data_IF_932060195126
#
_entry.id   IF_932060195126
#
_cell.length_a   1.000
_cell.length_b   1.000
_cell.length_c   1.000
_cell.angle_alpha   90.00
_cell.angle_beta   90.00
_cell.angle_gamma   90.00
#
_symmetry.space_group_name_H-M   'P 1'
#
loop_
_entity.id
_entity.type
_entity.pdbx_description
1 polymer ?
#
# COMPACT_ATOMS: atom_id res chain seq x y z
N UNK A 1 5.69 26.36 15.69
CA UNK A 1 4.38 24.79 15.68
C UNK A 1 5.36 24.41 14.22
N UNK A 2 5.70 23.37 13.92
CA UNK A 2 5.87 22.74 12.48
C UNK A 2 4.61 21.95 12.12
N UNK A 3 3.86 22.86 10.98
CA UNK A 3 2.67 22.38 10.36
C UNK A 3 3.15 20.53 10.02
N UNK A 4 2.22 19.91 10.76
CA UNK A 4 2.74 18.30 10.39
C UNK A 4 2.10 17.99 9.37
N UNK A 5 3.06 18.32 8.21
CA UNK A 5 2.35 18.28 6.52
C UNK A 5 2.02 16.72 6.03
N UNK A 6 0.71 16.64 5.49
CA UNK A 6 0.51 15.57 4.80
C UNK A 6 1.44 14.89 4.13
N UNK A 7 1.42 13.55 4.28
CA UNK A 7 2.27 12.81 3.17
C UNK A 7 1.47 13.15 1.72
N UNK A 8 1.93 12.76 0.39
CA UNK A 8 1.38 13.11 -0.65
C UNK A 8 2.43 12.00 -1.61
N UNK A 9 1.82 12.05 -2.40
CA UNK A 9 2.16 10.95 -3.77
C UNK A 9 2.00 12.03 -4.98
N UNK A 10 2.91 12.23 -5.71
CA UNK A 10 3.16 13.11 -6.40
C UNK A 10 4.13 12.20 -7.76
N UNK A 11 3.31 12.51 -9.01
CA UNK A 11 3.54 11.91 -10.22
C UNK A 11 4.44 12.75 -11.01
N UNK A 12 5.51 12.86 -11.61
CA UNK A 12 6.44 13.11 -11.58
C UNK A 12 6.15 14.34 -13.39
N UNK A 13 6.08 13.11 -14.10
CA UNK A 13 5.74 14.12 -15.13
C UNK A 13 4.33 14.86 -15.08
N UNK A 14 3.49 14.87 -14.64
CA UNK A 14 2.60 15.36 -14.96
C UNK A 14 2.67 17.25 -13.99
N UNK A 15 3.78 17.23 -13.10
CA UNK A 15 4.53 18.08 -12.63
C UNK A 15 4.68 19.37 -13.46
N UNK A 16 4.67 20.95 -13.01
CA UNK A 16 5.19 22.02 -13.77
C UNK A 16 6.86 22.01 -13.60
N UNK A 17 7.11 22.77 -14.90
CA UNK A 17 8.67 22.98 -15.00
C UNK A 17 9.35 23.29 -13.60
N UNK A 18 8.89 23.77 -12.77
CA UNK A 18 9.81 24.24 -11.45
C UNK A 18 9.39 23.52 -10.43
N UNK A 19 8.52 22.54 -10.51
CA UNK A 19 8.28 21.18 -9.75
C UNK A 19 9.25 20.28 -9.77
N UNK A 20 9.23 19.91 -11.57
CA UNK A 20 10.36 19.06 -11.95
C UNK A 20 11.44 19.09 -11.78
N UNK A 21 12.12 20.52 -11.69
CA UNK A 21 13.48 20.86 -11.52
C UNK A 21 13.73 20.72 -10.26
N UNK A 22 13.05 21.30 -8.93
CA UNK A 22 12.84 21.05 -7.73
C UNK A 22 13.10 19.33 -6.48
N UNK A 23 12.05 18.96 -7.67
CA UNK A 23 11.92 17.35 -7.24
C UNK A 23 13.09 16.36 -8.05
N UNK A 24 13.70 17.01 -9.16
CA UNK A 24 14.80 16.65 -10.17
C UNK A 24 15.86 16.33 -9.20
N UNK A 25 16.05 17.42 -8.56
CA UNK A 25 17.55 17.86 -7.29
C UNK A 25 17.15 16.74 -6.39
N UNK A 26 16.26 16.73 -5.48
CA UNK A 26 16.17 15.99 -4.36
C UNK A 26 16.20 14.25 -4.82
N UNK A 27 15.77 13.81 -6.09
CA UNK A 27 16.19 12.49 -6.64
C UNK A 27 17.45 12.58 -6.79
N UNK A 28 18.79 13.73 -6.90
CA UNK A 28 19.78 12.94 -7.19
C UNK A 28 20.33 13.65 -6.37
N UNK A 29 19.80 13.85 -4.93
CA UNK A 29 20.74 14.13 -3.53
C UNK A 29 20.69 12.47 -3.37
N UNK A 30 20.50 11.28 -3.51
CA UNK A 30 20.18 9.82 -3.15
C UNK A 30 21.50 9.45 -3.34
N UNK A 31 21.60 8.85 -2.21
CA UNK A 31 22.76 7.71 -1.65
C UNK A 31 23.04 6.74 -2.80
N UNK A 32 22.11 6.47 -3.39
CA UNK A 32 22.29 4.99 -4.40
C UNK A 32 22.37 5.13 -5.76
N UNK A 33 23.73 4.20 -6.02
CA UNK A 33 23.77 4.25 -7.83
C UNK A 33 22.96 4.38 -8.25
N UNK A 34 21.75 3.88 -8.62
CA UNK A 34 20.49 3.64 -9.37
C UNK A 34 19.80 4.79 -9.14
N UNK A 35 19.48 5.69 -8.26
CA UNK A 35 18.68 6.99 -8.20
C UNK A 35 19.76 8.02 -8.88
N UNK A 36 20.79 8.02 -8.98
CA UNK A 36 21.38 8.65 -9.47
C UNK A 36 21.37 8.72 -10.94
N UNK A 37 20.71 7.46 -11.59
CA UNK A 37 21.12 6.87 -12.97
C UNK A 37 19.73 7.61 -13.31
N UNK A 38 18.62 7.60 -12.67
CA UNK A 38 17.46 7.88 -12.73
C UNK A 38 17.33 9.68 -12.52
N UNK A 39 17.85 10.36 -11.75
CA UNK A 39 18.42 11.59 -11.87
C UNK A 39 18.80 11.96 -13.49
N UNK A 40 19.69 10.73 -13.97
CA UNK A 40 20.83 11.36 -15.04
C UNK A 40 19.45 11.12 -16.50
N UNK A 41 18.89 10.08 -16.49
CA UNK A 41 17.61 10.01 -17.54
C UNK A 41 16.87 10.78 -17.63
N UNK A 42 16.46 11.09 -16.18
CA UNK A 42 15.13 12.31 -16.40
C UNK A 42 15.77 13.71 -16.80
N UNK A 43 16.77 13.67 -16.56
CA UNK A 43 17.29 15.17 -17.05
C UNK A 43 17.57 15.20 -18.16
N UNK A 44 18.21 13.88 -19.10
CA UNK A 44 18.20 14.07 -20.42
C UNK A 44 16.78 13.75 -21.02
N UNK A 45 15.82 13.69 -20.58
CA UNK A 45 14.60 13.30 -21.28
C UNK A 45 14.45 11.85 -21.70
N UNK A 46 15.27 11.15 -21.63
CA UNK A 46 15.33 9.30 -21.95
C UNK A 46 14.62 8.37 -20.93
N UNK A 47 13.63 8.53 -20.57
CA UNK A 47 13.89 7.81 -19.38
C UNK A 47 12.38 6.66 -19.90
N UNK A 48 11.46 7.36 -20.32
CA UNK A 48 10.49 6.93 -21.53
C UNK A 48 10.79 6.31 -22.22
N UNK A 49 11.74 6.09 -23.48
CA UNK A 49 12.28 5.82 -24.32
C UNK A 49 13.25 4.49 -23.87
N UNK A 50 13.52 4.74 -22.70
CA UNK A 50 14.11 3.41 -22.01
C UNK A 50 13.51 2.09 -21.50
N UNK A 51 12.30 2.56 -20.36
CA UNK A 51 10.92 1.93 -19.28
C UNK A 51 10.02 2.22 -20.45
N UNK A 52 9.71 2.36 -21.53
CA UNK A 52 8.53 2.56 -21.85
C UNK A 52 7.63 3.81 -21.82
N UNK A 53 6.85 3.76 -23.17
CA UNK A 53 6.28 5.39 -23.01
C UNK A 53 5.25 5.63 -22.30
N UNK A 54 4.57 4.77 -21.55
CA UNK A 54 3.88 5.03 -20.73
C UNK A 54 4.28 5.07 -18.87
N UNK A 55 5.42 4.83 -19.24
CA UNK A 55 6.11 4.45 -17.65
C UNK A 55 6.42 5.86 -16.86
N UNK A 56 5.99 6.01 -15.86
CA UNK A 56 5.92 6.64 -14.61
C UNK A 56 6.88 6.74 -13.42
N UNK A 57 7.19 7.75 -12.56
CA UNK A 57 7.61 7.86 -11.80
C UNK A 57 6.80 8.80 -10.78
N UNK A 58 7.11 7.85 -9.43
CA UNK A 58 6.03 8.34 -8.41
C UNK A 58 7.18 8.40 -6.90
N UNK A 59 6.38 10.01 -6.55
CA UNK A 59 7.32 10.74 -5.72
C UNK A 59 6.40 10.90 -4.31
N UNK A 60 7.02 10.21 -2.96
CA UNK A 60 6.64 10.59 -1.86
C UNK A 60 6.87 11.56 -1.02
N UNK A 61 6.38 12.53 -0.78
CA UNK A 61 6.80 13.92 -0.31
C UNK A 61 5.75 13.94 0.92
N UNK A 62 6.62 14.87 1.95
CA UNK A 62 6.21 15.54 2.75
C UNK A 62 6.88 17.10 3.36
N UNK A 63 6.06 18.05 2.88
CA UNK A 63 6.13 19.17 2.53
C UNK A 63 7.36 19.45 1.26
N UNK A 64 8.68 19.97 1.95
CA UNK A 64 9.28 19.80 0.94
C UNK A 64 10.64 19.04 0.90
N UNK A 65 10.29 17.68 1.81
CA UNK A 65 11.23 16.46 1.50
C UNK A 65 10.66 15.50 0.85
N UNK A 66 11.89 14.90 0.22
CA UNK A 66 11.34 13.64 -0.54
C UNK A 66 11.71 12.66 0.33
N UNK A 67 10.75 11.86 0.08
CA UNK A 67 10.67 10.41 1.19
C UNK A 67 10.83 9.38 0.79
N UNK A 68 10.46 8.80 -0.39
CA UNK A 68 10.62 7.75 -1.32
C UNK A 68 9.98 8.20 -2.72
N UNK A 69 10.99 7.56 -3.92
CA UNK A 69 10.53 7.61 -5.10
C UNK A 69 10.27 6.18 -5.92
N UNK A 70 9.81 5.96 -6.80
CA UNK A 70 10.05 4.68 -7.62
C UNK A 70 9.55 4.52 -8.73
N UNK A 71 9.45 4.05 -9.42
CA UNK A 71 9.00 3.88 -11.54
C UNK A 71 7.75 3.29 -11.25
N UNK A 72 6.90 3.15 -12.10
CA UNK A 72 5.70 1.97 -12.43
C UNK A 72 6.19 2.32 -14.31
N UNK A 73 7.06 0.76 -14.74
CA UNK A 73 7.66 0.74 -16.10
C UNK A 73 7.00 -0.51 -16.67
N UNK A 74 6.59 -0.15 -18.05
CA UNK A 74 6.40 -1.42 -19.15
C UNK A 74 7.89 -2.00 -18.71
N UNK A 75 9.45 -2.00 -19.02
CA UNK A 75 10.65 -2.58 -18.65
C UNK A 75 11.15 -2.54 -17.75
N UNK A 76 11.86 -3.33 -17.52
CA UNK A 76 13.13 -3.19 -16.12
C UNK A 76 14.14 -3.46 -17.12
N UNK A 77 15.54 -3.34 -15.77
CA UNK A 77 16.94 -3.72 -16.47
C UNK A 77 17.07 -5.47 -16.72
N UNK A 78 15.97 -5.60 -16.88
CA UNK A 78 16.06 -7.52 -17.26
C UNK A 78 15.58 -7.49 -18.71
N UNK A 79 16.61 -7.62 -19.79
CA UNK A 79 16.51 -7.69 -21.17
C UNK A 79 15.48 -9.48 -21.68
N UNK A 80 15.18 -9.07 -22.41
CA UNK A 80 14.53 -10.39 -23.07
C UNK A 80 13.38 -11.01 -22.23
N UNK A 81 12.28 -9.99 -21.76
CA UNK A 81 11.49 -10.76 -20.82
C UNK A 81 10.17 -10.13 -21.22
N UNK A 82 8.66 -10.98 -21.32
CA UNK A 82 7.98 -10.32 -21.16
C UNK A 82 7.18 -9.75 -19.88
N UNK A 83 7.85 -9.78 -18.83
CA UNK A 83 7.37 -9.97 -17.93
C UNK A 83 7.11 -8.36 -17.84
N UNK A 84 5.64 -7.74 -17.20
CA UNK A 84 4.90 -6.48 -17.21
C UNK A 84 3.75 -6.41 -16.41
N UNK A 85 3.27 -5.29 -15.97
CA UNK A 85 4.52 -4.26 -15.41
C UNK A 85 5.10 -3.88 -14.53
N UNK A 86 6.56 -3.10 -14.14
CA UNK A 86 7.52 -3.58 -13.19
C UNK A 86 7.56 -1.96 -12.40
N UNK A 87 7.57 -2.31 -11.18
CA UNK A 87 7.91 -1.26 -10.24
C UNK A 87 9.66 -1.09 -9.96
N UNK A 88 10.53 -0.39 -10.35
CA UNK A 88 11.55 -0.14 -10.71
C UNK A 88 12.07 1.12 -9.62
N UNK A 89 13.47 1.16 -9.71
CA UNK A 89 13.95 2.53 -9.06
C UNK A 89 13.74 2.49 -7.35
N UNK A 90 13.11 2.21 -7.16
CA UNK A 90 12.72 1.81 -5.32
C UNK A 90 13.49 2.23 -4.66
N UNK A 91 12.95 3.31 -4.16
CA UNK A 91 14.79 4.32 -2.87
C UNK A 91 13.46 5.10 -1.91
N UNK A 92 13.93 5.11 -0.56
CA UNK A 92 13.28 5.88 0.63
C UNK A 92 14.75 6.32 1.36
N UNK A 93 14.74 7.48 1.41
CA UNK A 93 15.76 8.31 2.00
C UNK A 93 16.47 7.98 3.02
N UNK A 94 17.54 8.00 3.72
CA UNK A 94 17.80 6.89 4.84
C UNK A 94 16.87 7.28 6.18
N UNK A 95 17.24 9.21 6.48
CA UNK A 95 15.99 9.86 7.42
C UNK A 95 14.56 8.95 7.75
N UNK A 96 14.55 8.52 6.53
CA UNK A 96 12.37 8.21 6.61
C UNK A 96 12.51 6.34 6.49
N UNK A 97 13.63 5.86 6.45
CA UNK A 97 13.94 4.41 6.73
C UNK A 97 12.95 3.72 7.91
N UNK A 98 12.69 2.23 7.91
CA UNK A 98 11.99 1.85 8.97
C UNK A 98 10.60 1.83 9.71
N UNK A 99 9.90 2.83 8.92
CA UNK A 99 8.51 3.40 9.12
C UNK A 99 7.96 2.82 7.83
N UNK A 100 7.86 1.88 6.81
CA UNK A 100 7.47 0.87 6.25
C UNK A 100 6.78 2.55 4.91
N UNK A 101 7.16 3.51 4.79
CA UNK A 101 6.70 4.53 3.87
C UNK A 101 6.68 4.09 2.50
N UNK A 102 7.67 3.53 1.91
CA UNK A 102 7.34 2.65 0.26
C UNK A 102 6.17 2.17 0.32
N UNK A 103 6.24 1.40 1.19
CA UNK A 103 4.59 0.75 0.97
C UNK A 103 3.28 1.71 0.23
N UNK A 104 3.35 2.84 0.75
CA UNK A 104 2.63 3.85 0.06
C UNK A 104 2.30 3.78 -1.23
N UNK A 105 3.50 3.72 -1.65
CA UNK A 105 3.79 4.09 -3.35
C UNK A 105 3.76 2.66 -3.96
N UNK A 106 3.63 1.50 -3.41
CA UNK A 106 3.60 0.25 -3.60
C UNK A 106 2.06 0.40 -3.93
N UNK A 107 1.33 0.44 -3.05
CA UNK A 107 -0.01 0.16 -2.63
C UNK A 107 -0.66 1.39 -4.23
N UNK A 108 -0.15 2.17 -3.76
CA UNK A 108 -1.05 3.38 -4.90
C UNK A 108 -0.38 3.10 -6.52
N UNK A 109 0.85 2.54 -6.58
CA UNK A 109 0.80 1.58 -7.84
C UNK A 109 -0.06 0.11 -7.51
N UNK A 110 -0.12 -0.38 -7.35
CA UNK A 110 -1.01 -1.81 -7.11
C UNK A 110 -2.65 -0.94 -8.10
N UNK A 111 -2.84 0.18 -6.83
CA UNK A 111 -4.53 0.34 -7.37
C UNK A 111 -4.17 0.97 -9.14
N UNK A 112 -3.16 1.59 -8.91
CA UNK A 112 -2.90 1.95 -10.74
C UNK A 112 -2.77 0.70 -11.60
N UNK A 113 -2.56 -0.60 -11.36
CA UNK A 113 -2.19 -1.09 -12.22
C UNK A 113 -3.43 -1.74 -12.42
N UNK A 114 -4.27 -2.30 -11.60
CA UNK A 114 -5.49 -2.67 -11.00
C UNK A 114 -6.37 -2.13 -12.31
N UNK A 115 -6.47 -0.64 -12.10
CA UNK A 115 -6.95 0.03 -13.17
C UNK A 115 -6.96 0.04 -14.55
N UNK A 116 -6.08 -0.14 -14.78
CA UNK A 116 -5.21 -0.01 -15.97
C UNK A 116 -5.42 -1.83 -16.73
N UNK A 117 -5.89 -2.61 -15.92
CA UNK A 117 -6.23 -4.29 -16.25
C UNK A 117 -5.32 -5.12 -16.02
N UNK A 118 -4.31 -4.56 -15.38
CA UNK A 118 -2.95 -5.56 -15.15
C UNK A 118 -3.78 -6.40 -14.09
N UNK A 119 -2.76 -7.92 -13.89
CA UNK A 119 -3.05 -9.36 -13.72
C UNK A 119 -2.26 -9.53 -12.61
N UNK A 120 -0.46 -9.10 -13.05
CA UNK A 120 0.47 -9.02 -11.93
C UNK A 120 1.26 -7.64 -11.84
N UNK A 121 2.35 -7.73 -10.94
CA UNK A 121 2.98 -6.60 -10.81
C UNK A 121 4.12 -7.39 -10.51
N UNK A 122 5.53 -6.66 -11.12
CA UNK A 122 7.01 -7.37 -10.62
C UNK A 122 8.28 -6.32 -10.08
N UNK A 123 8.96 -6.96 -9.28
CA UNK A 123 10.01 -6.23 -9.12
C UNK A 123 10.97 -6.87 -9.02
N UNK A 124 12.57 -6.20 -9.66
CA UNK A 124 13.99 -6.62 -9.65
C UNK A 124 14.62 -6.52 -8.36
N UNK A 125 15.05 -6.89 -7.64
CA UNK A 125 15.77 -6.84 -6.46
C UNK A 125 17.08 -7.48 -5.74
N UNK A 126 18.07 -7.43 -5.24
CA UNK A 126 18.89 -7.99 -4.68
C UNK A 126 18.67 -8.28 -2.83
N UNK A 127 17.53 -7.49 -2.81
CA UNK A 127 17.12 -7.39 -1.09
C UNK A 127 16.18 -8.99 -1.33
N UNK A 128 16.90 -9.96 -0.83
CA UNK A 128 15.66 -11.27 -0.51
C UNK A 128 14.88 -10.80 0.89
N UNK A 129 14.01 -11.18 0.38
CA UNK A 129 12.34 -11.13 1.80
C UNK A 129 12.13 -9.84 2.22
N UNK A 130 12.55 -8.94 1.02
CA UNK A 130 12.11 -7.10 1.51
C UNK A 130 10.68 -7.39 1.32
N UNK A 131 10.63 -7.80 -0.34
CA UNK A 131 8.85 -7.43 -0.65
C UNK A 131 8.15 -8.42 -0.49
N UNK A 132 8.62 -9.67 0.32
CA UNK A 132 7.27 -10.54 0.97
C UNK A 132 6.29 -9.40 1.79
N UNK A 133 7.06 -8.99 2.62
CA UNK A 133 6.08 -7.88 3.68
C UNK A 133 5.21 -6.99 2.58
N UNK A 134 5.30 -6.54 1.45
CA UNK A 134 4.19 -6.06 1.01
C UNK A 134 3.60 -7.10 -0.23
N UNK A 135 3.54 -7.93 0.04
CA UNK A 135 2.36 -8.78 -0.43
C UNK A 135 3.14 -9.83 -2.16
N UNK A 136 4.25 -9.27 -2.15
CA UNK A 136 5.19 -10.11 -3.34
C UNK A 136 5.54 -11.42 -3.20
N UNK A 137 5.66 -12.06 -3.82
CA UNK A 137 6.56 -13.87 -3.93
C UNK A 137 7.70 -13.64 -4.54
N UNK A 138 8.55 -14.56 -3.98
CA UNK A 138 10.10 -14.55 -4.95
C UNK A 138 9.19 -16.18 -6.62
N UNK A 139 9.48 -14.96 -7.63
CA UNK A 139 9.15 -15.71 -8.67
C UNK A 139 10.68 -16.66 -9.46
N UNK A 140 11.93 -15.65 -9.48
CA UNK A 140 12.97 -16.76 -10.33
C UNK A 140 13.75 -15.46 -10.21
N UNK A 141 15.19 -16.48 -10.09
CA UNK A 141 16.19 -15.00 -10.59
C UNK A 141 16.41 -15.13 -11.98
N UNK A 142 16.90 -13.88 -12.38
CA UNK A 142 17.01 -13.18 -13.39
C UNK A 142 18.37 -12.65 -14.18
N UNK A 143 18.98 -12.39 -15.22
CA UNK A 143 20.03 -11.53 -15.58
C UNK A 143 20.34 -10.20 -15.88
N UNK A 144 20.49 -9.50 -15.15
CA UNK A 144 20.47 -8.25 -15.79
C UNK A 144 21.00 -7.57 -17.15
N UNK A 145 20.61 -6.65 -17.27
CA UNK A 145 21.49 -6.09 -18.54
C UNK A 145 23.05 -5.75 -18.30
N UNK A 146 23.44 -5.86 -17.20
CA UNK A 146 25.10 -5.04 -17.05
C UNK A 146 25.55 -6.65 -16.60
N UNK A 147 24.90 -8.07 -16.66
CA UNK A 147 25.44 -9.06 -16.27
C UNK A 147 25.21 -9.98 -14.84
N UNK A 148 24.88 -8.85 -14.13
CA UNK A 148 24.53 -9.50 -12.70
C UNK A 148 23.19 -10.44 -12.59
N UNK A 149 23.50 -11.12 -11.93
CA UNK A 149 21.84 -11.79 -11.24
C UNK A 149 20.86 -10.84 -10.50
N UNK A 150 19.58 -10.84 -10.58
CA UNK A 150 18.68 -10.14 -9.65
C UNK A 150 17.65 -11.20 -9.88
N UNK A 151 16.90 -11.12 -7.84
CA UNK A 151 15.88 -11.71 -8.10
C UNK A 151 14.32 -11.31 -8.10
N UNK A 152 13.72 -11.90 -8.97
CA UNK A 152 12.82 -10.91 -9.19
C UNK A 152 11.27 -11.70 -8.30
N UNK A 153 10.72 -11.05 -8.03
CA UNK A 153 9.56 -10.90 -7.48
C UNK A 153 8.36 -10.93 -7.84
N UNK A 154 7.04 -11.22 -8.00
CA UNK A 154 5.75 -11.03 -8.80
C UNK A 154 4.56 -10.67 -7.18
N UNK A 155 3.95 -9.31 -7.95
CA UNK A 155 2.38 -9.59 -7.15
C UNK A 155 1.36 -10.07 -7.85
N UNK A 156 0.51 -10.90 -7.14
CA UNK A 156 -0.76 -11.02 -7.71
C UNK A 156 -2.04 -9.54 -7.64
N UNK A 157 -2.79 -9.50 -8.79
CA UNK A 157 -3.49 -8.49 -8.88
C UNK A 157 -4.99 -9.15 -8.73
N UNK A 158 -5.40 -8.92 -7.27
CA UNK A 158 -6.81 -9.62 -7.06
C UNK A 158 -7.96 -8.46 -7.41
N UNK A 159 -8.94 -9.30 -7.69
CA UNK A 159 -10.32 -8.80 -8.26
C UNK A 159 -11.25 -9.23 -7.09
N UNK A 160 -11.40 -8.52 -5.83
CA UNK A 160 -12.32 -9.03 -4.90
C UNK A 160 -14.06 -9.03 -4.94
N UNK A 161 -14.54 -9.70 -5.15
CA UNK A 161 -16.30 -9.24 -5.03
C UNK A 161 -16.66 -9.68 -3.64
N UNK A 162 -17.52 -8.51 -2.93
CA UNK A 162 -18.05 -8.96 -1.62
C UNK A 162 -19.64 -8.61 -1.60
N UNK A 163 -20.08 -8.34 -2.83
CA UNK A 163 -21.68 -8.22 -2.92
C UNK A 163 -22.38 -9.16 -2.41
N UNK A 164 -21.68 -10.32 -1.98
CA UNK A 164 -22.50 -10.88 -1.61
C UNK A 164 -22.27 -10.67 0.56
N UNK A 165 -21.68 -10.19 1.00
CA UNK A 165 -21.65 -9.87 2.45
C UNK A 165 -21.82 -8.63 2.37
N UNK A 166 -21.45 -7.42 1.77
CA UNK A 166 -21.75 -6.07 2.21
C UNK A 166 -23.54 -6.16 2.11
N UNK A 167 -23.99 -5.78 2.79
CA UNK A 167 -25.14 -5.43 3.23
C UNK A 167 -25.76 -6.22 4.31
N UNK A 168 -25.40 -7.86 4.42
CA UNK A 168 -26.06 -8.08 5.57
C UNK A 168 -25.73 -7.67 6.91
N UNK A 169 -26.82 -8.03 7.90
CA UNK A 169 -27.02 -7.82 9.07
C UNK A 169 -25.94 -9.39 9.55
N UNK A 170 -24.62 -9.22 10.59
CA UNK A 170 -24.46 -9.54 11.31
C UNK A 170 -24.36 -9.19 13.30
N UNK A 171 -24.01 -10.56 13.71
CA UNK A 171 -23.99 -10.26 15.25
C UNK A 171 -22.50 -10.74 15.54
N UNK A 172 -21.88 -10.34 17.26
CA UNK A 172 -20.68 -10.44 17.28
C UNK A 172 -20.11 -10.23 18.93
N UNK A 173 -19.27 -11.02 19.17
CA UNK A 173 -18.94 -10.12 20.50
C UNK A 173 -17.41 -9.26 19.69
N UNK A 174 -17.22 -8.42 20.96
CA UNK A 174 -15.97 -7.31 21.10
C UNK A 174 -15.15 -7.57 22.39
N UNK A 175 -13.94 -8.33 21.64
CA UNK A 175 -13.10 -8.80 22.52
C UNK A 175 -11.98 -7.43 22.87
N UNK A 176 -12.49 -6.31 22.02
CA UNK A 176 -11.42 -5.31 22.26
C UNK A 176 -12.12 -3.89 22.34
N UNK A 177 -12.65 -3.72 23.14
CA UNK A 177 -13.35 -2.52 23.13
C UNK A 177 -12.86 -0.90 22.64
N UNK A 178 -13.67 0.01 22.60
CA UNK A 178 -13.08 1.37 22.51
C UNK A 178 -12.35 1.94 23.76
N UNK A 179 -11.37 2.34 23.45
CA UNK A 179 -10.30 2.30 24.56
C UNK A 179 -9.43 1.72 25.17
N UNK A 180 -9.62 0.45 24.91
CA UNK A 180 -8.36 -0.71 25.42
C UNK A 180 -7.43 -0.98 24.27
N UNK A 181 -6.22 -1.41 24.89
CA UNK A 181 -4.77 -1.26 24.43
C UNK A 181 -4.58 -2.86 24.01
N UNK A 182 -3.84 -2.88 22.89
CA UNK A 182 -3.41 -3.96 22.02
C UNK A 182 -2.99 -5.13 22.87
N UNK A 183 -3.27 -5.94 22.98
CA UNK A 183 -2.58 -7.37 24.12
C UNK A 183 -0.97 -7.03 23.90
N UNK A 184 -0.40 -6.94 22.46
CA UNK A 184 1.14 -7.14 22.70
C UNK A 184 1.54 -5.91 22.68
N UNK A 185 1.18 -4.87 22.14
CA UNK A 185 1.80 -3.32 21.70
C UNK A 185 0.52 -2.21 22.34
N UNK A 186 1.28 -2.13 24.01
CA UNK A 186 0.51 -1.37 24.80
C UNK A 186 -0.11 0.08 24.59
N UNK A 187 0.77 0.62 23.60
CA UNK A 187 0.50 1.83 23.15
C UNK A 187 -0.33 1.86 21.92
N UNK A 188 -0.69 0.91 21.46
CA UNK A 188 -1.50 0.86 20.31
C UNK A 188 -3.26 1.11 21.55
N UNK A 189 -3.81 2.14 21.11
CA UNK A 189 -5.28 2.37 21.88
C UNK A 189 -6.43 1.98 20.54
N UNK A 190 -7.21 1.21 20.96
CA UNK A 190 -8.21 0.86 19.42
C UNK A 190 -9.40 2.43 20.00
N UNK A 191 -9.07 3.05 18.79
CA UNK A 191 -10.18 4.28 18.68
C UNK A 191 -11.70 3.90 18.40
N UNK A 192 -12.00 2.50 18.44
CA UNK A 192 -13.00 2.16 18.03
C UNK A 192 -12.94 0.70 18.26
N UNK A 193 -14.37 0.38 18.46
CA UNK A 193 -14.70 -1.16 19.08
C UNK A 193 -14.25 -2.18 18.19
N UNK A 194 -13.32 -3.29 18.60
CA UNK A 194 -13.28 -4.01 17.65
C UNK A 194 -13.41 -5.47 18.11
N UNK A 195 -14.42 -6.89 17.25
CA UNK A 195 -14.43 -7.68 17.59
C UNK A 195 -14.46 -8.78 16.59
N UNK A 196 -15.22 -9.70 16.56
CA UNK A 196 -15.68 -10.56 15.63
C UNK A 196 -16.79 -11.18 15.45
N UNK A 197 -17.03 -11.60 14.10
CA UNK A 197 -18.61 -12.26 13.68
C UNK A 197 -18.49 -13.67 14.79
N UNK A 198 -19.40 -13.93 15.55
CA UNK A 198 -19.29 -15.26 16.28
C UNK A 198 -20.24 -16.42 15.23
N UNK A 199 -18.98 -17.59 15.55
CA UNK A 199 -19.28 -18.70 14.55
C UNK A 199 -19.23 -18.44 13.36
N UNK A 200 -18.44 -17.66 12.56
CA UNK A 200 -18.01 -16.94 11.18
C UNK A 200 -16.48 -17.63 11.35
N UNK A 201 -15.92 -18.36 10.64
CA UNK A 201 -14.68 -18.17 10.25
C UNK A 201 -13.47 -17.46 8.97
N UNK A 202 -12.65 -17.01 9.23
CA UNK A 202 -12.20 -16.69 8.86
C UNK A 202 -11.01 -17.32 7.82
N UNK A 203 -10.28 -17.05 6.93
CA UNK A 203 -9.23 -17.80 6.10
C UNK A 203 -8.02 -18.40 6.74
N UNK A 204 -7.70 -18.05 8.11
CA UNK A 204 -6.69 -18.23 9.15
C UNK A 204 -7.62 -19.52 10.13
N UNK A 205 -8.57 -19.94 10.00
CA UNK A 205 -9.23 -20.42 11.14
C UNK A 205 -9.96 -19.93 12.22
N UNK A 206 -9.37 -18.40 12.31
CA UNK A 206 -10.18 -17.66 13.29
C UNK A 206 -11.27 -16.92 12.82
N UNK A 207 -12.12 -16.52 14.29
CA UNK A 207 -13.36 -16.01 13.36
C UNK A 207 -13.45 -14.90 13.10
N UNK A 208 -14.43 -14.14 12.07
CA UNK A 208 -14.13 -13.15 11.23
C UNK A 208 -14.05 -11.52 12.00
N UNK A 209 -12.90 -11.05 11.73
CA UNK A 209 -12.67 -10.12 12.61
C UNK A 209 -13.32 -8.94 12.26
N UNK A 210 -13.63 -7.91 12.75
CA UNK A 210 -14.47 -6.31 12.57
C UNK A 210 -14.30 -5.13 13.72
N UNK A 211 -14.54 -4.09 12.54
CA UNK A 211 -14.62 -3.00 13.25
C UNK A 211 -15.88 -2.47 13.05
N UNK A 212 -16.15 -1.75 14.35
CA UNK A 212 -17.99 -1.67 14.56
C UNK A 212 -17.81 0.14 15.04
N UNK A 213 -18.46 0.55 13.75
CA UNK A 213 -18.95 2.19 13.92
C UNK A 213 -20.74 2.19 14.46
N UNK A 214 -20.78 3.36 14.51
CA UNK A 214 -21.61 3.88 15.06
C UNK A 214 -22.52 4.58 16.45
N UNK A 215 -20.99 4.11 17.44
CA UNK A 215 -21.36 4.19 18.98
C UNK A 215 -19.97 5.03 19.43
N UNK A 216 -19.89 5.57 20.36
CA UNK A 216 -18.68 6.01 20.77
C UNK A 216 -18.82 5.48 22.21
N UNK A 217 -19.40 4.60 22.44
CA UNK A 217 -19.39 4.01 24.05
C UNK A 217 -18.67 2.30 23.78
N UNK A 218 -17.71 2.13 24.76
CA UNK A 218 -17.01 0.40 24.55
C UNK A 218 -18.52 -0.03 24.55
N UNK A 219 -18.70 -1.66 23.82
CA UNK A 219 -19.58 -2.70 23.71
C UNK A 219 -18.70 -3.77 24.30
N UNK A 220 -19.47 -4.84 24.14
CA UNK A 220 -19.21 -6.12 24.74
C UNK A 220 -19.67 -7.18 23.62
N UNK A 221 -20.97 -6.96 22.75
CA UNK A 221 -21.54 -7.45 21.93
C UNK A 221 -21.89 -6.56 20.82
N UNK A 222 -22.13 -6.99 19.82
CA UNK A 222 -22.87 -6.04 18.63
C UNK A 222 -23.79 -6.90 17.55
N UNK A 223 -24.68 -5.73 17.00
CA UNK A 223 -25.64 -6.40 15.82
C UNK A 223 -25.74 -5.42 14.83
N UNK A 224 -25.30 -5.40 14.12
CA UNK A 224 -24.80 -4.35 12.96
C UNK A 224 -24.78 -4.63 11.72
N UNK A 225 -24.77 -4.03 10.53
CA UNK A 225 -24.79 -4.09 9.21
C UNK A 225 -23.45 -3.97 8.33
N UNK A 226 -23.16 -4.82 7.93
CA UNK A 226 -22.10 -4.98 6.87
C UNK A 226 -22.00 -3.90 5.98
N UNK A 227 -20.84 -2.78 6.45
CA UNK A 227 -20.71 -1.40 5.00
C UNK A 227 -19.60 -1.50 4.32
N UNK A 228 -18.67 -2.61 4.83
CA UNK A 228 -17.43 -2.68 3.89
C UNK A 228 -16.50 -3.53 4.37
N UNK A 229 -15.57 -3.46 3.42
CA UNK A 229 -14.63 -4.94 3.69
C UNK A 229 -13.25 -4.33 3.68
N UNK A 230 -12.43 -4.02 4.27
CA UNK A 230 -10.68 -3.67 4.28
C UNK A 230 -10.07 -5.35 3.96
N UNK A 231 -9.62 -5.84 2.67
CA UNK A 231 -9.53 -6.54 1.77
C UNK A 231 -7.72 -6.63 2.05
N UNK A 232 -6.79 -6.84 3.26
CA UNK A 232 -5.11 -7.14 3.01
C UNK A 232 -4.77 -7.62 2.23
N UNK A 233 -3.62 -6.88 1.51
CA UNK A 233 -2.48 -7.42 0.30
C UNK A 233 -1.88 -8.47 0.95
N UNK A 234 -1.32 -8.07 1.46
CA UNK A 234 -0.35 -8.91 2.38
C UNK A 234 -0.48 -9.77 3.81
N UNK A 235 -1.54 -10.07 3.71
CA UNK A 235 -2.27 -11.06 4.42
C UNK A 235 -3.70 -11.78 4.66
N UNK A 236 -3.82 -12.80 5.14
CA UNK A 236 -4.59 -14.02 4.59
C UNK A 236 -6.49 -13.88 5.11
N UNK A 237 -6.33 -12.52 5.95
CA UNK A 237 -7.21 -12.45 6.51
C UNK A 237 -7.96 -10.67 6.34
N UNK A 238 -9.22 -10.86 5.81
CA UNK A 238 -10.06 -9.52 5.61
C UNK A 238 -10.40 -9.11 6.90
N UNK A 239 -10.93 -7.56 6.95
CA UNK A 239 -11.51 -6.81 8.38
C UNK A 239 -12.72 -6.60 7.70
N UNK A 240 -13.59 -6.88 8.04
CA UNK A 240 -15.02 -6.30 7.97
C UNK A 240 -15.53 -5.18 8.80
N UNK A 241 -16.04 -4.34 8.21
CA UNK A 241 -16.51 -2.69 8.69
C UNK A 241 -17.62 -3.02 8.91
N UNK A 242 -18.64 -2.90 10.14
CA UNK A 242 -19.92 -3.24 10.29
C UNK A 242 -20.04 -1.81 11.14
N UNK A 243 -21.69 -1.22 10.80
CA UNK A 243 -21.74 -0.39 11.24
C UNK A 243 -23.59 -0.21 12.02
N UNK A 244 -23.74 -0.04 13.36
CA UNK A 244 -24.69 -0.49 14.01
C UNK A 244 -25.74 1.07 13.86
N UNK A 245 -25.74 2.18 12.93
CA UNK A 245 -26.73 2.84 12.41
C UNK A 245 -26.57 2.95 10.73
N UNK A 246 -27.75 3.66 10.39
CA UNK A 246 -27.88 4.00 8.57
C UNK A 246 -27.16 5.11 8.46
N UNK A 247 -26.22 5.80 9.27
CA UNK A 247 -25.26 6.91 8.84
C UNK A 247 -24.41 6.46 7.70
N UNK A 248 -24.63 7.26 6.77
CA UNK A 248 -23.77 7.06 5.74
C UNK A 248 -21.88 7.71 5.80
N UNK A 249 -21.01 6.62 6.24
CA UNK A 249 -19.95 7.13 6.26
C UNK A 249 -18.60 7.15 5.11
N UNK A 250 -17.85 8.11 4.97
CA UNK A 250 -17.17 8.29 3.36
C UNK A 250 -16.13 6.71 4.12
N UNK A 251 -15.87 6.53 2.48
CA UNK A 251 -13.92 5.98 2.66
C UNK A 251 -13.48 6.60 3.31
N UNK A 252 -12.94 8.11 3.35
CA UNK A 252 -12.07 8.57 4.35
C UNK A 252 -11.77 8.19 6.01
N UNK A 253 -13.64 8.72 6.45
CA UNK A 253 -13.64 8.40 7.30
C UNK A 253 -13.02 7.10 7.93
N UNK A 254 -13.38 5.87 7.54
CA UNK A 254 -13.43 4.48 7.44
C UNK A 254 -11.77 4.12 7.81
N UNK A 255 -11.35 4.80 6.98
CA UNK A 255 -9.82 4.50 6.64
C UNK A 255 -9.22 5.08 7.86
N UNK A 256 -9.21 6.88 8.07
CA UNK A 256 -8.87 7.33 9.31
C UNK A 256 -8.74 6.43 10.56
N UNK A 257 -10.26 5.76 10.88
CA UNK A 257 -11.03 5.17 12.15
C UNK A 257 -9.68 4.07 12.26
N UNK A 258 -9.91 2.96 11.30
CA UNK A 258 -9.12 1.90 11.01
C UNK A 258 -7.54 2.21 11.25
N UNK A 259 -6.89 3.30 11.12
CA UNK A 259 -5.55 3.00 10.52
C UNK A 259 -4.18 3.11 11.25
N UNK A 260 -5.10 3.19 12.81
CA UNK A 260 -4.03 2.55 14.01
C UNK A 260 -3.49 1.47 13.95
N UNK A 261 -4.37 0.46 13.15
CA UNK A 261 -3.79 -1.26 12.45
C UNK A 261 -3.48 -1.15 11.71
N UNK A 262 -4.06 -0.81 10.56
CA UNK A 262 -4.40 -1.39 9.22
C UNK A 262 -3.00 -0.31 8.43
N UNK A 263 -2.55 0.53 9.33
CA UNK A 263 -1.00 1.55 8.23
C UNK A 263 -0.04 0.25 8.37
N UNK A 264 -0.08 -0.63 9.10
CA UNK A 264 0.93 -2.16 9.47
C UNK A 264 0.58 -2.78 7.92
N UNK A 265 -0.53 -2.88 7.04
CA UNK A 265 -0.74 -3.73 6.18
C UNK A 265 -0.86 -3.10 4.65
N UNK A 266 -0.82 -3.66 3.97
CA UNK A 266 -1.33 -2.97 2.64
C UNK A 266 -2.56 -3.17 2.28
N UNK A 267 -3.62 -2.59 1.87
CA UNK A 267 -4.97 -3.38 1.96
C UNK A 267 -6.10 -2.04 0.83
N UNK A 268 -7.01 -2.61 0.98
CA UNK A 268 -8.10 -1.94 0.11
C UNK A 268 -9.56 -1.66 0.31
N UNK A 269 -10.21 -0.86 0.76
CA UNK A 269 -11.40 -0.67 0.89
C UNK A 269 -12.62 -0.97 -0.02
N UNK A 270 -13.13 -1.94 0.26
CA UNK A 270 -14.57 -2.28 -0.45
C UNK A 270 -15.90 -2.66 -0.31
N UNK A 271 -16.85 -1.76 -0.88
CA UNK A 271 -18.14 -0.82 -0.30
C UNK A 271 -18.97 -1.13 -1.76
#
# INVERSE_FOLDING_TARGET
>A
MTENKKLQIKEFFLLDKSEKEFWLTKIGESDWRAGKYLFKILSEGSFNQQYGEKSKVFLLTQGNNLISFCSFSERDEIPDTELTPWIGFVYTFPAFRGKRRIGKLIEYIYRLAKNQGFKQLYISTDQKGLYDNFGFSFLQTMTERWGGETLVYQMEIVHKDYSDIIGKTVRGTIDRPLGASHPRHKEMIYPINYGYVDGLFAGDGAEQDVYVFGTNQPLKTYEGKIIGVYHRLNDVEDKWIVALDDRPYSDQEILEAISFQEQYFMGELYR
#
